data_IF_893553145978
#
_entry.id   IF_893553145978
#
_cell.length_a   1.000
_cell.length_b   1.000
_cell.length_c   1.000
_cell.angle_alpha   90.00
_cell.angle_beta   90.00
_cell.angle_gamma   90.00
#
_symmetry.space_group_name_H-M   'P 1'
#
loop_
_entity.id
_entity.type
_entity.pdbx_description
1 polymer ?
#
# COMPACT_ATOMS: atom_id res chain seq x y z
N UNK A 1 -11.42 16.48 17.92
CA UNK A 1 -12.31 16.53 16.79
C UNK A 1 -10.77 16.43 15.72
N UNK A 2 -10.95 15.44 14.83
CA UNK A 2 -10.12 15.17 14.02
C UNK A 2 -9.88 16.19 12.53
N UNK A 3 -8.83 16.53 12.12
CA UNK A 3 -8.03 17.10 11.20
C UNK A 3 -9.08 16.90 9.61
N UNK A 4 -9.43 15.26 9.99
CA UNK A 4 -10.53 15.35 8.22
C UNK A 4 -11.74 16.21 8.99
N UNK A 5 -12.28 16.88 9.18
CA UNK A 5 -13.31 17.62 9.71
C UNK A 5 -13.37 18.57 8.72
N UNK A 6 -11.86 19.12 8.40
CA UNK A 6 -11.63 20.97 7.86
C UNK A 6 -11.47 20.13 6.14
N UNK A 7 -11.64 19.09 5.65
CA UNK A 7 -11.36 18.56 4.16
C UNK A 7 -13.16 18.61 4.13
N UNK A 8 -13.66 19.02 3.02
CA UNK A 8 -14.33 18.36 2.36
C UNK A 8 -15.19 17.28 2.25
N UNK A 9 -15.99 16.97 2.01
CA UNK A 9 -16.38 15.46 1.84
C UNK A 9 -16.22 15.01 0.49
N UNK A 10 -15.66 15.00 -0.04
CA UNK A 10 -14.91 14.70 -1.25
C UNK A 10 -14.01 14.40 -1.18
N UNK A 11 -13.55 15.10 -0.42
CA UNK A 11 -11.43 15.06 -0.26
C UNK A 11 -11.28 14.46 0.89
N UNK A 12 -11.78 13.91 2.05
CA UNK A 12 -12.19 13.31 3.00
C UNK A 12 -12.27 12.03 2.79
N UNK A 13 -13.31 11.65 1.79
CA UNK A 13 -13.70 10.27 0.86
C UNK A 13 -12.46 9.96 0.41
N UNK A 14 -11.86 10.56 -0.42
CA UNK A 14 -10.54 10.27 -1.12
C UNK A 14 -9.06 9.62 -0.31
N UNK A 15 -9.05 10.53 0.57
CA UNK A 15 -8.07 10.27 1.40
C UNK A 15 -8.22 9.35 2.11
N UNK A 16 -9.61 9.05 2.83
CA UNK A 16 -10.13 7.73 3.34
C UNK A 16 -9.99 6.54 2.97
N UNK A 17 -10.42 6.35 1.68
CA UNK A 17 -10.10 5.13 0.61
C UNK A 17 -8.95 4.95 0.60
N UNK A 18 -8.05 5.59 0.39
CA UNK A 18 -6.52 5.36 -0.14
C UNK A 18 -5.71 3.91 0.69
N UNK A 19 -6.14 3.81 1.45
CA UNK A 19 -5.39 2.91 2.58
C UNK A 19 -5.70 1.44 2.10
N UNK A 20 -7.13 1.09 1.80
CA UNK A 20 -7.68 0.16 1.01
C UNK A 20 -7.15 0.63 -0.05
N UNK A 21 -7.68 1.37 -0.92
CA UNK A 21 -7.63 1.40 -2.53
C UNK A 21 -5.88 0.71 -3.36
N UNK A 22 -4.94 1.46 -2.26
CA UNK A 22 -3.91 1.23 -2.35
C UNK A 22 -3.31 -0.54 -2.44
N UNK A 23 -3.81 -0.94 -1.41
CA UNK A 23 -3.48 -2.17 -1.10
C UNK A 23 -4.59 -3.08 -1.99
N UNK A 24 -5.63 -3.17 -2.21
CA UNK A 24 -6.39 -3.64 -3.65
C UNK A 24 -5.64 -3.89 -5.01
N UNK A 25 -4.93 -2.57 -5.30
CA UNK A 25 -4.27 -2.29 -6.28
C UNK A 25 -3.03 -3.08 -6.43
N UNK A 26 -2.33 -3.44 -5.37
CA UNK A 26 -1.21 -3.86 -5.21
C UNK A 26 -1.62 -5.40 -5.26
N UNK A 27 -2.98 -6.03 -4.96
CA UNK A 27 -2.76 -7.45 -4.80
C UNK A 27 -3.33 -7.78 -6.19
N UNK A 28 -4.14 -7.02 -6.64
CA UNK A 28 -4.90 -7.38 -8.24
C UNK A 28 -3.94 -6.90 -8.99
N UNK A 29 -2.69 -6.51 -8.80
CA UNK A 29 -1.48 -6.22 -9.58
C UNK A 29 -0.68 -7.12 -10.31
N UNK A 30 -1.11 -8.52 -9.63
CA UNK A 30 -0.60 -10.12 -10.24
C UNK A 30 -2.26 -10.50 -10.89
N UNK A 31 -2.31 -10.79 -12.18
CA UNK A 31 -3.36 -11.48 -13.09
C UNK A 31 -3.79 -12.76 -12.87
N UNK A 32 -3.31 -13.76 -12.02
CA UNK A 32 -3.10 -14.77 -11.28
C UNK A 32 -4.06 -14.84 -10.33
N UNK A 33 -5.52 -14.49 -10.64
CA UNK A 33 -6.73 -15.03 -9.67
C UNK A 33 -7.96 -15.24 -10.40
N UNK A 34 -8.70 -15.94 -9.96
CA UNK A 34 -10.39 -15.75 -10.34
C UNK A 34 -11.18 -15.95 -9.53
N UNK A 35 -12.35 -15.96 -9.33
CA UNK A 35 -12.93 -15.00 -7.88
C UNK A 35 -13.21 -15.40 -6.49
N UNK A 36 -12.83 -16.74 -6.11
CA UNK A 36 -11.81 -17.01 -5.45
C UNK A 36 -11.06 -16.49 -4.48
N UNK A 37 -10.04 -16.10 -5.18
CA UNK A 37 -8.95 -15.36 -5.04
C UNK A 37 -9.00 -13.92 -4.46
N UNK A 38 -10.33 -13.18 -5.08
CA UNK A 38 -10.47 -11.66 -4.74
C UNK A 38 -10.71 -11.52 -3.27
N UNK A 39 -11.84 -13.05 -3.06
CA UNK A 39 -12.39 -12.80 -1.93
C UNK A 39 -11.65 -13.05 -0.86
N UNK A 40 -10.39 -14.02 -1.06
CA UNK A 40 -9.22 -14.03 -0.07
C UNK A 40 -8.22 -12.72 -0.34
N UNK A 41 -8.45 -11.96 -1.32
CA UNK A 41 -7.32 -10.94 -0.72
C UNK A 41 -8.06 -9.79 -0.24
N UNK A 42 -9.67 -9.64 -0.15
CA UNK A 42 -10.45 -8.60 0.96
C UNK A 42 -10.41 -9.24 2.28
N UNK A 43 -10.23 -10.55 2.53
CA UNK A 43 -10.15 -10.88 3.62
C UNK A 43 -8.58 -10.88 4.29
N UNK A 44 -7.71 -10.75 3.59
CA UNK A 44 -6.33 -10.05 3.70
C UNK A 44 -6.24 -8.80 3.96
N UNK A 45 -6.32 -8.22 3.14
CA UNK A 45 -6.53 -7.02 2.99
C UNK A 45 -7.26 -6.17 4.64
N UNK A 46 -8.00 -6.92 4.66
CA UNK A 46 -9.63 -6.34 6.07
C UNK A 46 -8.24 -6.95 7.24
N UNK A 47 -7.94 -8.06 7.55
CA UNK A 47 -7.00 -8.11 8.38
C UNK A 47 -5.98 -7.14 8.49
N UNK A 48 -5.33 -7.07 7.81
CA UNK A 48 -3.94 -6.29 7.39
C UNK A 48 -4.13 -4.32 7.79
N UNK A 49 -5.51 -3.98 7.45
CA UNK A 49 -6.04 -2.54 7.92
C UNK A 49 -6.36 -2.68 9.66
N UNK A 50 -7.09 -3.65 9.51
CA UNK A 50 -7.54 -4.40 10.99
C UNK A 50 -5.97 -4.32 12.15
N UNK A 51 -5.22 -4.84 11.87
CA UNK A 51 -3.42 -5.20 12.66
C UNK A 51 -3.31 -3.19 12.69
N UNK A 52 -3.19 -2.89 11.69
CA UNK A 52 -2.85 -1.23 11.77
C UNK A 52 -3.97 -0.17 12.57
N UNK A 53 -5.53 -0.34 12.63
CA UNK A 53 -5.91 -0.08 13.37
C UNK A 53 -5.68 0.34 15.10
N UNK A 54 -4.99 -1.05 15.38
CA UNK A 54 -4.86 -1.83 16.68
C UNK A 54 -3.64 -0.91 16.72
N UNK A 55 -2.57 -0.48 16.29
CA UNK A 55 -1.56 -0.29 16.66
C UNK A 55 -1.30 1.55 16.81
N UNK A 56 -0.46 1.63 18.14
CA UNK A 56 -0.32 2.79 17.92
C UNK A 56 0.51 3.73 17.66
N UNK A 57 0.00 4.20 16.76
CA UNK A 57 0.78 5.34 15.44
C UNK A 57 1.55 6.24 15.88
N UNK A 58 3.06 6.08 15.24
CA UNK A 58 3.45 7.69 16.19
C UNK A 58 2.86 9.02 15.49
N UNK A 59 1.73 8.97 15.00
CA UNK A 59 1.26 10.24 13.52
C UNK A 59 -0.67 9.50 14.58
N UNK A 60 -1.01 10.73 14.53
CA UNK A 60 -2.62 10.83 14.73
C UNK A 60 -3.19 10.84 13.23
N UNK A 61 -2.67 11.65 12.68
CA UNK A 61 -3.04 12.00 11.19
C UNK A 61 -3.45 10.83 10.61
N UNK A 62 -2.44 8.99 10.60
CA UNK A 62 -2.38 8.25 9.68
C UNK A 62 -3.68 6.74 10.87
N UNK A 63 -3.80 7.42 11.88
CA UNK A 63 -4.54 6.68 13.14
C UNK A 63 -6.24 7.22 12.77
N UNK A 64 -6.13 8.54 12.55
CA UNK A 64 -7.66 9.03 12.17
C UNK A 64 -8.19 8.33 10.44
N UNK A 65 -6.72 8.94 9.74
CA UNK A 65 -7.55 8.00 8.64
C UNK A 65 -8.00 6.64 8.53
N UNK A 66 -6.99 5.66 9.21
CA UNK A 66 -7.54 4.39 8.96
C UNK A 66 -8.21 3.67 9.65
N UNK A 67 -8.58 4.38 11.05
CA UNK A 67 -9.60 4.25 12.17
C UNK A 67 -11.16 4.63 11.17
N UNK A 68 -11.40 5.30 10.10
CA UNK A 68 -11.86 5.73 9.29
C UNK A 68 -12.10 5.13 8.01
N UNK A 69 -11.12 4.12 7.39
CA UNK A 69 -11.25 3.47 6.45
C UNK A 69 -11.93 2.63 7.02
N UNK A 70 -11.67 1.91 8.03
CA UNK A 70 -12.29 1.02 8.50
C UNK A 70 -14.06 0.53 8.67
N UNK A 71 -13.93 2.21 9.61
CA UNK A 71 -15.03 2.57 10.09
C UNK A 71 -16.57 2.42 8.73
N UNK A 72 -15.31 2.72 7.44
CA UNK A 72 -16.65 2.57 6.43
C UNK A 72 -16.25 1.53 5.56
N UNK A 73 -16.13 0.24 6.38
CA UNK A 73 -16.30 -1.34 5.31
C UNK A 73 -17.45 -1.21 4.37
N UNK A 74 -18.69 -1.04 4.56
CA UNK A 74 -19.57 -0.67 3.43
C UNK A 74 -19.35 -0.24 2.20
N UNK A 75 -18.30 0.60 2.21
CA UNK A 75 -17.97 1.22 0.82
C UNK A 75 -16.88 0.79 0.13
N UNK A 76 -16.21 -0.18 0.74
CA UNK A 76 -15.02 -0.95 0.42
C UNK A 76 -15.36 -1.55 -0.99
N UNK A 77 -16.85 -2.27 -1.23
CA UNK A 77 -17.19 -2.88 -2.94
C UNK A 77 -17.06 -1.05 -3.58
N UNK A 78 -17.49 -0.20 -3.11
CA UNK A 78 -17.79 1.13 -4.03
C UNK A 78 -16.24 1.55 -4.61
N UNK A 79 -15.50 1.43 -3.76
CA UNK A 79 -13.62 2.10 -3.70
C UNK A 79 -13.16 0.81 -4.44
N UNK A 80 -13.56 -0.49 -4.30
CA UNK A 80 -12.48 -1.08 -5.29
C UNK A 80 -12.90 -0.87 -6.99
N UNK A 81 -13.97 -0.51 -7.08
CA UNK A 81 -14.53 -0.41 -8.35
C UNK A 81 -13.92 1.06 -9.24
N UNK A 82 -12.96 1.84 -8.54
CA UNK A 82 -12.66 2.85 -8.72
C UNK A 82 -10.47 2.69 -8.71
N UNK A 83 -9.97 1.46 -8.61
CA UNK A 83 -8.25 1.57 -9.11
C UNK A 83 -7.90 1.91 -9.93
N UNK A 84 -8.58 2.92 -11.35
CA UNK A 84 -7.52 3.15 -12.22
C UNK A 84 -6.83 4.44 -11.74
N UNK A 85 -7.01 5.59 -11.13
CA UNK A 85 -7.44 6.77 -10.30
C UNK A 85 -5.91 6.60 -9.51
N UNK A 86 -5.96 5.43 -8.79
CA UNK A 86 -5.09 5.74 -7.47
C UNK A 86 -3.90 6.07 -7.30
N UNK A 87 -3.10 5.91 -8.39
CA UNK A 87 -1.86 6.98 -8.53
C UNK A 87 -2.34 8.77 -8.29
N UNK A 88 -3.09 9.51 -9.08
CA UNK A 88 -3.50 10.55 -9.32
C UNK A 88 -4.37 10.95 -7.91
N UNK A 89 -5.00 10.50 -6.99
CA UNK A 89 -5.43 10.12 -6.01
C UNK A 89 -4.52 9.96 -4.97
N UNK A 90 -2.97 9.48 -4.90
CA UNK A 90 -2.15 9.75 -4.19
C UNK A 90 -1.61 10.97 -3.72
N UNK A 91 -1.24 11.38 -5.01
CA UNK A 91 -0.45 12.71 -5.79
C UNK A 91 -1.70 14.10 -4.57
N UNK A 92 -3.26 13.90 -5.39
CA UNK A 92 -4.01 14.83 -4.95
C UNK A 92 -3.90 14.67 -3.17
N UNK A 93 -3.91 13.72 -2.49
CA UNK A 93 -4.15 13.07 -0.86
C UNK A 93 -2.91 13.73 -0.26
N UNK A 94 -1.63 13.77 -0.91
CA UNK A 94 -0.43 13.98 -0.43
C UNK A 94 -0.43 15.74 -0.46
N UNK A 95 -0.90 16.53 -1.61
CA UNK A 95 -0.85 17.92 -1.77
C UNK A 95 -2.47 18.62 -0.71
N UNK A 96 -3.47 17.45 -0.27
CA UNK A 96 -3.98 17.68 0.73
C UNK A 96 -4.16 17.95 1.93
N UNK A 97 -3.11 17.10 2.62
CA UNK A 97 -2.52 16.61 3.82
C UNK A 97 -1.48 17.80 4.02
N UNK A 98 -0.41 18.05 2.80
CA UNK A 98 0.58 19.25 3.42
C UNK A 98 -0.09 20.48 3.49
N UNK A 99 -1.46 20.72 3.05
CA UNK A 99 -1.85 22.35 3.19
C UNK A 99 -2.52 22.36 4.63
N UNK A 100 -3.08 20.92 5.51
CA UNK A 100 -3.51 21.01 6.71
C UNK A 100 -2.52 20.25 8.28
N UNK A 101 -1.80 19.25 7.60
CA UNK A 101 -1.13 18.99 8.52
C UNK A 101 0.10 19.19 8.60
N UNK A 102 1.29 18.69 9.60
CA UNK A 102 2.86 19.05 9.05
C UNK A 102 3.41 17.82 8.13
N UNK A 103 4.63 18.35 7.50
CA UNK A 103 5.46 17.63 7.09
C UNK A 103 5.66 16.01 7.76
N UNK A 104 5.89 16.13 8.16
CA UNK A 104 6.16 14.55 9.82
C UNK A 104 4.50 13.92 9.28
N UNK A 105 3.61 14.55 9.46
CA UNK A 105 2.53 13.41 9.65
C UNK A 105 2.05 13.30 7.97
N UNK A 106 2.60 14.23 7.34
CA UNK A 106 2.40 13.59 5.79
C UNK A 106 3.43 12.50 5.09
N UNK A 107 4.70 12.91 5.90
CA UNK A 107 5.30 11.33 5.53
C UNK A 107 5.04 10.45 6.19
N UNK A 108 4.65 10.33 7.84
CA UNK A 108 3.54 8.70 7.86
C UNK A 108 2.81 8.15 7.32
N UNK A 109 2.18 9.01 6.68
CA UNK A 109 0.49 8.67 5.57
C UNK A 109 1.52 8.09 4.45
N UNK A 110 2.76 8.78 3.62
CA UNK A 110 2.74 7.96 2.82
C UNK A 110 3.65 6.81 3.05
N UNK A 111 4.82 6.62 4.01
CA UNK A 111 5.01 5.90 5.02
C UNK A 111 3.64 4.68 5.02
N UNK A 112 3.19 4.69 5.82
CA UNK A 112 1.90 3.76 5.76
C UNK A 112 0.88 3.46 4.68
N UNK A 113 0.85 4.12 3.71
CA UNK A 113 0.22 4.02 2.78
C UNK A 113 1.00 2.29 1.41
N UNK A 114 2.61 2.84 1.73
CA UNK A 114 3.60 1.97 1.17
C UNK A 114 3.16 0.35 1.70
N UNK A 115 3.76 0.66 3.15
CA UNK A 115 3.11 -0.42 4.45
C UNK A 115 2.37 -1.09 4.15
N UNK A 116 1.33 -0.93 4.20
CA UNK A 116 0.01 -1.51 3.77
C UNK A 116 0.01 -1.84 2.26
N UNK A 117 0.43 -1.63 1.50
CA UNK A 117 0.70 -2.02 -0.09
C UNK A 117 1.65 -3.11 0.49
N UNK A 118 3.18 -3.41 0.87
CA UNK A 118 4.07 -4.29 0.83
C UNK A 118 3.33 -5.46 1.88
N UNK A 119 2.67 -5.12 2.55
CA UNK A 119 2.01 -6.31 3.62
C UNK A 119 1.00 -6.90 3.05
N UNK A 120 0.23 -6.09 2.12
CA UNK A 120 -0.88 -7.45 1.32
C UNK A 120 -0.04 -8.01 0.18
N UNK A 121 0.74 -7.54 -0.37
CA UNK A 121 2.04 -8.40 -1.41
C UNK A 121 2.72 -9.64 -1.18
N UNK A 122 3.10 -9.17 0.57
CA UNK A 122 3.69 -10.53 1.05
C UNK A 122 2.33 -11.85 1.56
N UNK A 123 1.25 -11.24 2.06
CA UNK A 123 0.51 -12.17 2.91
C UNK A 123 -0.20 -12.60 1.78
N UNK A 124 -0.52 -12.31 0.13
CA UNK A 124 -0.98 -12.97 -0.37
C UNK A 124 -0.22 -14.47 -1.17
N UNK A 125 1.25 -14.04 -1.79
CA UNK A 125 2.10 -15.07 -1.68
C UNK A 125 2.16 -15.23 -0.72
N UNK A 126 2.55 -15.86 0.08
CA UNK A 126 2.46 -16.88 1.52
C UNK A 126 1.19 -18.24 1.36
N UNK A 127 0.17 -17.53 0.36
CA UNK A 127 -0.83 -18.66 0.20
C UNK A 127 -0.65 -19.30 -1.09
N UNK A 128 0.03 -18.78 -1.95
CA UNK A 128 0.37 -19.41 -3.60
C UNK A 128 1.74 -19.94 -3.80
N UNK A 129 2.70 -21.07 -3.18
CA UNK A 129 3.96 -21.81 -3.52
C UNK A 129 3.91 -21.64 -5.28
N UNK A 130 5.52 -21.13 -4.97
CA UNK A 130 5.84 -21.16 -6.27
C UNK A 130 6.89 -22.00 -7.08
N UNK A 131 6.92 -22.53 -8.35
CA UNK A 131 7.87 -23.32 -8.89
C UNK A 131 9.28 -22.64 -9.32
N UNK A 132 10.30 -23.86 -9.59
CA UNK A 132 11.49 -23.53 -9.26
C UNK A 132 12.37 -22.84 -10.08
N UNK A 133 12.08 -22.12 -11.19
CA UNK A 133 12.73 -21.55 -12.65
C UNK A 133 12.13 -19.91 -12.07
N UNK A 134 11.10 -19.62 -11.11
CA UNK A 134 10.80 -18.26 -11.06
C UNK A 134 11.65 -17.78 -10.11
N UNK A 135 11.95 -18.71 -9.10
CA UNK A 135 12.88 -18.59 -7.64
C UNK A 135 14.12 -17.54 -8.56
N UNK A 136 15.31 -18.63 -9.41
CA UNK A 136 16.01 -18.18 -10.39
C UNK A 136 15.72 -17.14 -10.58
N UNK A 137 14.95 -16.37 -11.44
CA UNK A 137 14.26 -15.54 -12.14
C UNK A 137 14.94 -13.94 -10.93
N UNK A 138 13.97 -14.22 -10.56
CA UNK A 138 14.21 -13.61 -8.80
C UNK A 138 15.60 -13.22 -7.96
N UNK A 139 16.33 -14.30 -8.05
CA UNK A 139 17.17 -14.52 -7.81
C UNK A 139 18.51 -13.21 -8.28
N UNK A 140 18.27 -13.09 -10.07
CA UNK A 140 19.14 -12.38 -11.15
C UNK A 140 18.57 -11.04 -10.28
N UNK A 141 17.27 -10.53 -10.07
CA UNK A 141 16.67 -9.45 -9.68
C UNK A 141 17.08 -8.84 -8.48
N UNK A 142 17.41 -9.59 -7.73
CA UNK A 142 17.50 -9.43 -5.94
C UNK A 142 19.11 -8.86 -6.40
N UNK A 143 19.49 -9.48 -7.17
CA UNK A 143 21.17 -9.02 -6.88
C UNK A 143 21.37 -7.76 -7.33
N UNK A 144 20.41 -7.31 -8.43
CA UNK A 144 20.57 -6.01 -9.44
C UNK A 144 19.82 -4.62 -8.12
N UNK A 145 18.76 -5.17 -7.40
CA UNK A 145 18.24 -4.26 -6.26
C UNK A 145 19.17 -3.93 -5.33
N UNK A 146 19.85 -5.17 -4.83
CA UNK A 146 20.34 -4.81 -3.49
C UNK A 146 21.77 -4.21 -3.84
N UNK A 147 22.23 -4.22 -4.94
CA UNK A 147 23.20 -3.07 -5.86
C UNK A 147 23.36 -2.03 -5.89
N UNK A 148 22.34 -1.54 -6.29
CA UNK A 148 21.48 -0.07 -5.93
C UNK A 148 21.23 -0.01 -4.74
N UNK A 149 20.50 -0.49 -4.08
CA UNK A 149 20.42 -0.26 -2.55
C UNK A 149 21.79 0.01 -1.75
N UNK A 150 22.51 -0.73 -1.71
CA UNK A 150 24.33 -0.69 -1.75
C UNK A 150 24.97 0.67 -1.78
N UNK A 151 24.35 1.07 -3.47
CA UNK A 151 25.09 2.16 -3.53
C UNK A 151 24.48 3.45 -3.06
N UNK A 152 23.00 3.39 -2.94
CA UNK A 152 22.29 4.50 -2.17
C UNK A 152 22.58 4.83 -0.90
N UNK A 153 23.29 3.43 0.01
CA UNK A 153 23.05 3.50 1.41
C UNK A 153 21.71 3.01 1.92
N UNK A 154 21.00 2.53 1.03
CA UNK A 154 19.46 2.00 1.80
C UNK A 154 19.48 1.05 2.64
N UNK A 155 18.39 0.45 3.31
CA UNK A 155 18.35 -0.40 4.01
C UNK A 155 17.79 -1.14 2.77
N UNK A 156 18.62 -2.29 3.01
CA UNK A 156 18.57 -3.64 1.91
C UNK A 156 17.43 -4.73 2.20
N UNK A 157 16.70 -4.98 1.42
CA UNK A 157 15.58 -5.93 2.18
C UNK A 157 16.13 -7.42 2.26
N UNK A 158 15.49 -8.31 2.91
CA UNK A 158 15.97 -9.70 3.30
C UNK A 158 15.51 -10.38 1.70
N UNK A 159 15.98 -11.18 1.77
CA UNK A 159 15.78 -12.27 0.71
C UNK A 159 14.46 -13.09 0.58
N UNK A 160 13.76 -13.09 1.76
CA UNK A 160 12.38 -13.53 1.81
C UNK A 160 11.54 -12.71 1.35
N UNK A 161 12.09 -11.30 1.81
CA UNK A 161 10.53 -10.57 1.64
C UNK A 161 10.85 -9.84 0.30
N UNK A 162 12.02 -9.84 -0.61
CA UNK A 162 12.10 -10.20 -1.93
C UNK A 162 11.64 -11.08 -2.52
N UNK A 163 11.41 -12.54 -2.24
CA UNK A 163 10.74 -13.40 -2.58
C UNK A 163 9.40 -13.16 -2.50
N UNK A 164 8.91 -12.70 -1.45
CA UNK A 164 7.46 -12.27 -1.07
C UNK A 164 6.39 -11.71 -2.07
N UNK A 165 7.08 -10.61 -2.62
CA UNK A 165 6.51 -9.92 -3.82
C UNK A 165 6.95 -9.90 -5.03
N UNK A 166 5.92 -10.71 -6.40
CA UNK A 166 6.01 -10.19 -7.25
C UNK A 166 6.54 -9.35 -8.39
N UNK A 167 6.75 -9.37 -9.36
CA UNK A 167 7.54 -8.29 -10.36
C UNK A 167 6.28 -7.13 -10.79
N UNK A 168 5.02 -7.49 -10.56
CA UNK A 168 4.10 -6.70 -11.08
C UNK A 168 3.52 -6.25 -10.10
N UNK A 169 3.49 -6.88 -8.85
CA UNK A 169 3.44 -6.16 -7.27
C UNK A 169 4.08 -5.26 -7.01
N UNK A 170 5.43 -5.02 -7.08
CA UNK A 170 6.35 -4.35 -7.13
C UNK A 170 6.58 -3.14 -8.29
N UNK A 171 5.91 -3.40 -9.24
CA UNK A 171 5.89 -2.18 -10.37
C UNK A 171 5.04 -1.51 -9.65
N UNK A 172 3.52 -1.89 -9.22
CA UNK A 172 2.35 -1.27 -8.69
C UNK A 172 3.35 -0.74 -7.45
N UNK A 173 3.80 -0.92 -6.43
CA UNK A 173 4.72 -0.56 -5.55
C UNK A 173 5.50 0.32 -5.81
N UNK A 174 6.12 0.57 -6.92
CA UNK A 174 6.86 1.61 -7.44
C UNK A 174 6.14 2.58 -7.89
N UNK A 175 4.90 2.74 -8.84
CA UNK A 175 3.98 3.32 -9.41
C UNK A 175 3.41 4.37 -8.03
N UNK A 176 3.30 3.60 -7.16
CA UNK A 176 2.33 4.25 -5.86
C UNK A 176 3.44 5.26 -4.78
N UNK A 177 5.29 4.70 -5.00
CA UNK A 177 5.45 5.63 -4.23
C UNK A 177 6.39 6.30 -5.16
N UNK A 178 6.61 6.53 -6.29
CA UNK A 178 6.53 7.64 -7.41
C UNK A 178 5.18 8.86 -7.19
N UNK A 179 4.16 7.98 -6.60
CA UNK A 179 2.97 9.21 -6.45
C UNK A 179 3.18 9.99 -5.46
N UNK A 180 3.37 9.42 -4.38
CA UNK A 180 3.72 9.80 -2.97
C UNK A 180 5.08 10.87 -3.18
N UNK A 181 5.88 10.78 -4.03
CA UNK A 181 6.91 11.33 -4.07
C UNK A 181 8.28 10.73 -3.55
N UNK A 182 8.26 9.24 -3.26
CA UNK A 182 8.98 8.52 -2.25
C UNK A 182 10.15 7.72 -3.15
N UNK A 183 10.83 7.53 -2.90
CA UNK A 183 11.43 6.14 -3.31
C UNK A 183 11.38 5.29 -2.98
N UNK A 184 11.39 3.94 -4.08
CA UNK A 184 11.06 2.55 -3.55
C UNK A 184 12.28 1.92 -4.74
N UNK A 185 13.00 1.37 -3.84
CA UNK A 185 13.81 0.37 -4.80
C UNK A 185 13.53 -0.99 -4.43
#
# INVERSE_FOLDING_TARGET
MSFLNQLDPEDRNLVVSLPYRVGLMVSQSDETGGDEADEMEQRALSSILNGYAQEVFGSETVQYIISETISKQSKWTEWAGELNNVEQDCHKAVDLLSDLVDQKEVNAFKQHLMEIGESVAMAFREQHDLGMFARFKLFLDYKKDRKLAEQKKMAVKSWDQFLNISMHERRALRMIAGALNMTYI
#
